data_IF_502576735327
#
_entry.id   IF_502576735327
#
_cell.length_a   1.000
_cell.length_b   1.000
_cell.length_c   1.000
_cell.angle_alpha   90.00
_cell.angle_beta   90.00
_cell.angle_gamma   90.00
#
_symmetry.space_group_name_H-M   'P 1'
#
loop_
_entity.id
_entity.type
_entity.pdbx_description
1 polymer ?
#
# COMPACT_ATOMS: atom_id res chain seq x y z
N UNK A 1 22.55 4.08 9.13
CA UNK A 1 22.50 4.02 7.83
C UNK A 1 22.74 2.24 7.28
N UNK A 2 24.39 2.11 7.70
CA UNK A 2 24.99 1.04 7.30
C UNK A 2 24.23 -0.62 7.83
N UNK A 3 24.07 -0.16 8.67
CA UNK A 3 23.42 -1.65 9.17
C UNK A 3 22.01 -1.95 8.70
N UNK A 4 21.36 -1.26 8.11
CA UNK A 4 20.25 -1.38 7.31
C UNK A 4 20.11 -2.04 5.95
N UNK A 5 21.43 -2.08 5.06
CA UNK A 5 21.31 -1.79 3.60
C UNK A 5 23.06 -1.80 3.54
N UNK A 6 23.42 -2.92 3.73
CA UNK A 6 25.22 -3.10 3.01
C UNK A 6 25.31 -2.14 1.65
N UNK A 7 24.20 -2.52 0.81
CA UNK A 7 24.40 -1.63 -0.54
C UNK A 7 24.51 -0.16 -0.47
N UNK A 8 24.52 0.04 0.18
CA UNK A 8 24.00 1.41 1.05
C UNK A 8 25.86 2.25 0.14
N UNK A 9 26.73 1.37 1.04
CA UNK A 9 28.20 2.11 1.02
C UNK A 9 28.55 1.72 -0.27
N UNK A 10 27.59 1.46 -0.93
CA UNK A 10 28.59 1.12 -2.94
C UNK A 10 28.35 2.40 -3.78
N UNK A 11 27.15 3.20 -2.79
CA UNK A 11 26.75 4.97 -3.31
C UNK A 11 27.93 5.81 -3.36
N UNK A 12 28.29 6.35 -4.45
CA UNK A 12 29.43 7.67 -4.09
C UNK A 12 28.73 8.96 -3.36
N UNK A 13 29.68 9.22 -2.28
CA UNK A 13 28.65 10.55 -1.68
C UNK A 13 28.23 11.91 -3.01
N UNK A 14 28.72 11.64 -4.53
CA UNK A 14 28.19 12.40 -5.07
C UNK A 14 26.56 11.73 -5.53
N UNK A 15 26.17 11.17 -5.26
CA UNK A 15 24.99 10.24 -5.26
C UNK A 15 24.09 10.27 -4.64
N UNK A 16 24.89 10.25 -3.50
CA UNK A 16 23.69 10.57 -2.26
C UNK A 16 23.15 12.14 -2.04
N UNK A 17 24.35 12.95 -2.62
CA UNK A 17 24.04 14.62 -2.30
C UNK A 17 23.31 14.94 -3.46
N UNK A 18 23.34 14.21 -4.40
CA UNK A 18 22.57 14.62 -5.85
C UNK A 18 20.80 13.94 -5.41
N UNK A 19 20.74 12.54 -4.63
CA UNK A 19 19.52 12.31 -4.23
C UNK A 19 18.87 13.41 -3.41
N UNK A 20 19.74 13.46 -2.12
CA UNK A 20 19.45 14.93 -1.10
C UNK A 20 19.03 16.02 -1.70
N UNK A 21 19.37 16.35 -2.77
CA UNK A 21 19.29 17.72 -3.35
C UNK A 21 17.75 17.44 -4.13
N UNK A 22 17.17 16.50 -4.87
CA UNK A 22 16.43 16.42 -5.53
C UNK A 22 14.86 16.26 -4.76
N UNK A 23 15.25 15.36 -3.63
CA UNK A 23 14.02 15.21 -2.82
C UNK A 23 13.38 16.17 -1.72
N UNK A 24 14.94 17.25 -1.74
CA UNK A 24 14.18 18.70 -1.37
C UNK A 24 13.57 19.47 -2.40
N UNK A 25 14.25 19.64 -3.57
CA UNK A 25 13.29 20.52 -5.11
C UNK A 25 12.04 19.98 -4.81
N UNK A 26 11.84 18.41 -4.55
CA UNK A 26 10.09 18.02 -4.50
C UNK A 26 9.48 18.84 -3.34
N UNK A 27 9.98 19.04 -2.41
CA UNK A 27 9.30 19.90 -1.33
C UNK A 27 9.55 19.13 0.03
N UNK A 28 10.36 18.43 0.09
CA UNK A 28 10.95 17.42 1.45
C UNK A 28 12.11 18.63 2.48
N UNK A 29 11.68 18.89 3.29
CA UNK A 29 12.85 19.43 4.77
C UNK A 29 14.38 18.54 4.77
N UNK A 30 14.75 19.59 5.02
CA UNK A 30 16.37 18.36 5.08
C UNK A 30 16.43 17.45 6.08
N UNK A 31 15.68 17.24 7.26
CA UNK A 31 15.32 16.49 7.80
C UNK A 31 14.47 15.53 7.91
N UNK A 32 13.43 15.80 7.04
CA UNK A 32 11.99 14.75 7.13
C UNK A 32 13.43 13.95 5.28
N UNK A 33 14.06 14.48 4.76
CA UNK A 33 15.36 13.57 3.60
C UNK A 33 15.78 12.92 4.29
N UNK A 34 16.38 13.32 5.51
CA UNK A 34 17.56 12.79 6.33
C UNK A 34 16.74 11.76 6.52
N UNK A 35 15.76 11.72 7.17
CA UNK A 35 14.85 10.60 8.05
C UNK A 35 14.43 9.86 6.91
N UNK A 36 13.80 10.08 5.47
CA UNK A 36 13.68 9.36 4.33
C UNK A 36 15.00 8.51 4.07
N UNK A 37 16.02 8.95 3.66
CA UNK A 37 17.02 8.41 3.57
C UNK A 37 17.72 7.15 4.47
N UNK A 38 17.21 7.99 5.84
CA UNK A 38 18.17 6.74 7.27
C UNK A 38 17.04 5.44 7.15
N UNK A 39 15.36 5.59 7.12
CA UNK A 39 14.31 4.65 6.69
C UNK A 39 15.09 3.49 5.87
N UNK A 40 15.14 4.19 4.58
CA UNK A 40 14.96 3.48 3.18
C UNK A 40 16.20 3.70 2.68
N UNK A 41 17.44 3.44 2.38
CA UNK A 41 18.93 3.86 1.94
C UNK A 41 18.73 3.38 0.45
N UNK A 42 17.58 2.95 -0.29
CA UNK A 42 17.42 1.98 -1.17
C UNK A 42 16.76 3.50 -2.15
N UNK A 43 16.06 4.27 -1.42
CA UNK A 43 15.07 5.71 -1.97
C UNK A 43 16.80 6.48 -3.18
N UNK A 44 18.09 6.56 -2.87
CA UNK A 44 19.16 6.29 -3.55
C UNK A 44 19.14 6.27 -4.90
N UNK A 45 19.28 5.04 -5.17
CA UNK A 45 19.15 4.57 -6.26
C UNK A 45 18.07 5.06 -6.92
N UNK A 46 16.75 5.57 -6.72
CA UNK A 46 15.66 5.74 -7.41
C UNK A 46 15.99 7.05 -8.75
N UNK A 47 15.61 7.04 -9.58
CA UNK A 47 15.90 8.12 -10.24
C UNK A 47 15.04 9.17 -10.33
N UNK A 48 15.44 10.84 -10.79
CA UNK A 48 15.09 11.83 -10.96
C UNK A 48 13.41 11.83 -11.25
N UNK A 49 13.47 11.54 -12.77
CA UNK A 49 12.49 11.06 -13.74
C UNK A 49 11.74 9.95 -13.19
N UNK A 50 12.02 9.21 -12.37
CA UNK A 50 10.71 8.36 -11.73
C UNK A 50 10.09 9.02 -10.45
N UNK A 51 10.69 9.83 -9.97
CA UNK A 51 10.02 10.72 -8.36
C UNK A 51 9.24 11.50 -9.10
N UNK A 52 9.28 12.08 -10.47
CA UNK A 52 8.59 12.97 -11.23
C UNK A 52 7.41 12.50 -11.39
N UNK A 53 7.41 11.03 -12.54
CA UNK A 53 6.41 10.53 -12.92
C UNK A 53 5.77 10.34 -11.82
N UNK A 54 6.22 9.60 -10.49
CA UNK A 54 5.70 9.34 -9.45
C UNK A 54 4.42 10.28 -8.99
N UNK A 55 4.70 11.49 -8.81
CA UNK A 55 4.78 13.05 -8.50
C UNK A 55 2.86 13.16 -9.42
N UNK A 56 3.15 13.27 -10.45
CA UNK A 56 2.53 13.70 -12.00
C UNK A 56 0.85 12.28 -11.60
N UNK A 57 1.36 11.25 -11.92
CA UNK A 57 0.59 9.86 -11.35
C UNK A 57 -0.29 10.29 -10.35
N UNK A 58 0.71 10.69 -8.99
CA UNK A 58 -0.27 11.31 -7.32
C UNK A 58 -1.47 11.93 -8.06
N UNK A 59 -0.92 13.57 -8.62
CA UNK A 59 -1.70 14.11 -9.39
C UNK A 59 -2.75 14.07 -9.79
N UNK A 60 -2.46 13.49 -10.86
CA UNK A 60 -3.82 12.46 -11.75
C UNK A 60 -4.81 11.41 -11.33
N UNK A 61 -4.26 11.04 -10.03
CA UNK A 61 -4.89 10.16 -9.00
C UNK A 61 -5.78 11.14 -8.08
N UNK A 62 -5.75 12.08 -8.19
CA UNK A 62 -6.26 13.29 -7.31
C UNK A 62 -6.06 13.54 -6.16
N UNK A 63 -4.18 12.89 -5.61
CA UNK A 63 -3.48 13.27 -4.24
C UNK A 63 -3.34 14.87 -4.30
N UNK A 64 -2.70 15.55 -3.63
CA UNK A 64 -2.24 16.88 -3.72
C UNK A 64 -0.78 16.29 -3.76
N UNK A 65 0.18 17.39 -3.93
CA UNK A 65 1.33 17.21 -3.71
C UNK A 65 2.22 17.04 -2.73
N UNK A 66 1.26 17.48 -1.04
CA UNK A 66 1.28 17.71 0.09
C UNK A 66 1.31 16.25 0.81
N UNK A 67 0.26 15.84 -0.08
CA UNK A 67 -0.36 14.44 0.58
C UNK A 67 0.67 13.49 -0.26
N UNK A 68 1.05 13.61 -1.45
CA UNK A 68 2.45 12.07 -1.92
C UNK A 68 3.89 12.69 -0.99
N UNK A 69 3.92 13.83 -0.86
CA UNK A 69 5.16 14.33 0.07
C UNK A 69 4.87 13.46 1.32
N UNK A 70 3.56 13.63 1.97
CA UNK A 70 3.43 12.90 3.64
C UNK A 70 3.38 11.56 3.26
N UNK A 71 3.02 10.67 2.11
CA UNK A 71 3.32 9.48 2.23
C UNK A 71 4.85 8.89 1.84
N UNK A 72 5.42 10.15 1.11
CA UNK A 72 6.70 9.41 0.94
C UNK A 72 7.50 9.64 2.32
N UNK A 73 7.34 10.45 3.29
CA UNK A 73 7.74 10.33 4.64
C UNK A 73 7.37 9.24 5.57
N UNK A 74 6.06 8.78 5.29
CA UNK A 74 5.31 7.68 5.83
C UNK A 74 6.04 6.43 5.40
N UNK A 75 5.88 6.13 4.48
CA UNK A 75 6.70 4.97 3.28
C UNK A 75 7.74 5.38 2.09
N UNK A 76 8.27 5.43 2.94
CA UNK A 76 9.54 5.69 1.53
C UNK A 76 9.50 4.77 0.44
N UNK A 77 9.34 3.15 0.21
CA UNK A 77 8.94 2.50 -0.14
C UNK A 77 8.50 2.71 -1.69
N UNK A 78 7.31 3.61 -1.41
CA UNK A 78 6.50 3.96 -2.18
C UNK A 78 6.84 4.51 -3.55
N UNK A 79 8.13 5.24 -3.67
CA UNK A 79 8.83 5.87 -4.33
C UNK A 79 9.61 4.68 -5.74
N UNK A 80 9.47 3.35 -5.04
CA UNK A 80 10.11 2.14 -6.03
C UNK A 80 8.23 1.62 -6.63
N UNK A 81 7.00 2.35 -6.38
CA UNK A 81 6.18 1.53 -7.56
C UNK A 81 6.69 2.53 -8.71
N UNK A 82 6.09 1.75 -9.80
CA UNK A 82 5.78 2.62 -10.90
C UNK A 82 4.52 3.21 -10.69
N UNK A 83 4.67 4.14 -11.50
CA UNK A 83 3.51 4.61 -11.83
C UNK A 83 1.87 4.12 -12.16
N UNK A 84 2.74 2.94 -13.14
CA UNK A 84 0.95 1.73 -13.16
C UNK A 84 0.25 1.05 -12.66
N UNK A 85 1.81 0.52 -11.20
CA UNK A 85 1.17 -0.27 -9.91
C UNK A 85 0.79 1.00 -8.99
N UNK A 86 0.87 2.45 -9.05
CA UNK A 86 0.30 3.22 -8.27
C UNK A 86 -0.87 3.01 -8.47
N UNK A 87 -1.08 3.28 -9.73
CA UNK A 87 -2.88 4.02 -10.25
C UNK A 87 -3.37 2.62 -10.51
N UNK A 88 -3.09 1.15 -10.68
CA UNK A 88 -4.16 0.05 -10.36
C UNK A 88 -4.03 -0.11 -9.05
N UNK A 89 -3.32 -0.15 -7.92
CA UNK A 89 -3.44 0.06 -6.39
C UNK A 89 -4.24 1.16 -5.88
N UNK A 90 -4.28 2.43 -6.28
CA UNK A 90 -5.09 3.21 -6.36
C UNK A 90 -6.25 3.19 -6.80
N UNK A 91 -7.00 2.87 -7.73
CA UNK A 91 -8.05 2.54 -8.24
C UNK A 91 -9.00 1.08 -8.01
N UNK A 92 -7.85 0.27 -7.97
CA UNK A 92 -8.66 -1.04 -6.84
C UNK A 92 -9.29 -0.37 -5.83
N UNK A 93 -8.94 0.37 -4.67
CA UNK A 93 -8.70 0.38 -3.07
C UNK A 93 -10.07 1.99 -3.32
N UNK A 94 -10.04 2.86 -4.21
CA UNK A 94 -10.95 3.88 -3.88
C UNK A 94 -11.85 3.78 -4.96
N UNK A 95 -11.58 3.24 -6.14
CA UNK A 95 -12.96 3.10 -7.34
C UNK A 95 -13.63 1.90 -6.87
N UNK A 96 -13.28 0.67 -6.88
CA UNK A 96 -13.69 -0.26 -7.07
C UNK A 96 -14.41 -0.71 -5.60
N UNK A 97 -13.44 -0.32 -4.58
CA UNK A 97 -13.71 -0.77 -3.26
C UNK A 97 -14.05 -0.16 -2.31
N UNK A 98 -14.13 1.34 -2.48
CA UNK A 98 -14.95 2.18 -2.19
C UNK A 98 -14.07 2.93 -1.16
N UNK A 99 -12.90 2.84 -0.50
CA UNK A 99 -11.87 3.37 0.40
C UNK A 99 -12.27 4.70 -0.31
N UNK A 100 -12.32 5.84 1.08
CA UNK A 100 -11.75 7.36 0.62
C UNK A 100 -10.25 7.49 0.12
N UNK A 101 -9.75 8.25 -0.43
CA UNK A 101 -8.43 8.50 -1.05
C UNK A 101 -7.54 9.04 0.43
N UNK A 102 -7.94 9.77 1.28
CA UNK A 102 -7.34 10.03 2.48
C UNK A 102 -6.88 9.03 3.51
N UNK A 103 -7.63 7.47 3.00
CA UNK A 103 -7.39 6.33 3.64
C UNK A 103 -6.31 5.95 2.80
N UNK A 104 -5.86 6.40 1.65
CA UNK A 104 -4.64 6.05 1.32
C UNK A 104 -3.23 6.28 2.59
N UNK A 105 -3.60 8.13 2.06
CA UNK A 105 -2.47 8.98 2.42
C UNK A 105 -2.26 8.90 4.17
N UNK A 106 -3.00 8.23 4.91
CA UNK A 106 -3.24 7.53 6.29
C UNK A 106 -2.55 6.56 6.29
N UNK A 107 -2.60 5.87 5.21
CA UNK A 107 -2.10 4.33 5.66
C UNK A 107 -1.16 4.34 4.43
N UNK A 108 0.09 4.65 4.20
CA UNK A 108 0.91 4.64 2.26
C UNK A 108 1.61 3.08 2.36
N UNK A 109 1.61 2.53 3.18
CA UNK A 109 2.25 1.08 3.68
C UNK A 109 1.92 0.06 3.38
N UNK A 110 0.09 0.04 2.78
CA UNK A 110 -0.85 -0.36 2.25
C UNK A 110 -0.54 -1.23 0.74
N UNK A 111 0.71 -0.05 -0.02
CA UNK A 111 0.70 0.39 -1.41
C UNK A 111 1.76 -0.77 -1.62
N UNK A 112 2.44 -1.39 -0.32
CA UNK A 112 3.52 -2.73 -0.39
C UNK A 112 2.99 -3.49 -0.57
N UNK A 113 1.59 -3.83 -0.24
CA UNK A 113 1.01 -5.38 -0.41
C UNK A 113 0.61 -5.43 -1.55
N UNK A 114 1.18 -6.94 -1.75
CA UNK A 114 0.67 -7.70 -3.60
C UNK A 114 -0.59 -7.68 -3.71
N UNK A 115 -1.01 -7.36 -4.93
CA UNK A 115 -2.34 -7.07 -5.40
C UNK A 115 -3.34 -8.22 -5.43
N UNK A 116 -2.82 -9.54 -5.91
CA UNK A 116 -3.46 -10.79 -6.30
C UNK A 116 -3.20 -11.27 -5.11
N UNK A 117 -1.85 -11.69 -4.10
CA UNK A 117 -1.74 -12.64 -2.95
C UNK A 117 -2.44 -12.16 -2.00
N UNK A 118 -2.60 -10.75 -1.65
CA UNK A 118 -3.26 -9.99 -0.37
C UNK A 118 -4.56 -8.91 -0.47
N UNK A 119 -4.16 -8.01 -1.33
CA UNK A 119 -5.30 -6.96 -1.40
C UNK A 119 -6.82 -7.38 -1.77
N UNK A 120 -6.60 -7.84 -3.11
CA UNK A 120 -7.65 -8.66 -3.67
C UNK A 120 -8.38 -9.83 -2.81
N UNK A 121 -7.80 -10.89 -2.58
CA UNK A 121 -8.16 -11.68 -1.46
C UNK A 121 -9.00 -10.74 -0.03
N UNK A 122 -8.33 -10.26 0.17
CA UNK A 122 -8.82 -9.32 2.04
C UNK A 122 -9.60 -8.53 1.74
N UNK A 123 -10.06 -7.15 0.27
CA UNK A 123 -10.80 -6.81 0.26
C UNK A 123 -12.00 -7.54 0.10
N UNK A 124 -12.32 -8.69 -1.03
CA UNK A 124 -12.92 -9.15 -1.69
C UNK A 124 -14.17 -10.06 0.09
N UNK A 125 -13.00 -10.97 0.86
CA UNK A 125 -14.00 -10.91 2.11
C UNK A 125 -14.47 -9.78 2.49
N UNK A 126 -13.95 -8.52 3.30
CA UNK A 126 -14.31 -7.38 3.60
C UNK A 126 -15.58 -6.76 2.94
N UNK A 127 -16.16 -6.88 1.39
CA UNK A 127 -16.84 -6.87 0.88
C UNK A 127 -17.69 -7.67 1.06
N UNK A 128 -17.99 -9.02 0.95
CA UNK A 128 -18.50 -10.22 1.04
C UNK A 128 -19.58 -9.78 2.66
N UNK A 129 -18.33 -9.83 3.51
CA UNK A 129 -18.95 -9.30 4.93
C UNK A 129 -20.32 -7.97 4.99
N UNK A 130 -19.71 -7.30 4.31
CA UNK A 130 -20.75 -5.72 4.28
C UNK A 130 -21.71 -6.14 3.70
N UNK A 131 -21.87 -6.61 2.62
CA UNK A 131 -23.26 -7.24 1.67
C UNK A 131 -23.68 -8.07 2.43
N UNK A 132 -23.83 -9.00 3.20
CA UNK A 132 -24.39 -9.73 4.14
C UNK A 132 -24.74 -8.86 5.74
N UNK A 133 -23.97 -8.00 5.92
CA UNK A 133 -24.84 -7.07 7.12
C UNK A 133 -23.52 -7.46 8.24
N UNK A 134 -22.75 -8.49 7.92
CA UNK A 134 -21.89 -9.08 8.99
C UNK A 134 -20.56 -8.15 9.92
N UNK A 135 -20.73 -7.02 9.08
CA UNK A 135 -19.71 -5.80 9.64
C UNK A 135 -20.41 -5.04 9.41
N UNK A 136 -20.11 -3.73 10.44
CA UNK A 136 -20.68 -2.28 9.84
C UNK A 136 -20.48 -1.67 8.74
N UNK A 137 -21.52 -0.70 8.78
CA UNK A 137 -21.78 -0.03 7.37
C UNK A 137 -20.53 0.45 7.04
N UNK A 138 -19.72 1.38 8.06
CA UNK A 138 -18.52 2.24 7.56
C UNK A 138 -17.68 1.01 7.45
N UNK A 139 -16.47 1.18 6.18
CA UNK A 139 -15.40 0.03 5.72
C UNK A 139 -14.45 0.05 6.74
N UNK A 140 -13.90 -1.09 7.36
CA UNK A 140 -12.48 -0.84 8.31
C UNK A 140 -11.48 -0.44 7.65
N UNK A 141 -10.35 0.12 8.71
CA UNK A 141 -8.96 0.73 8.31
C UNK A 141 -8.21 -0.29 7.31
N UNK A 142 -8.00 0.71 6.48
CA UNK A 142 -6.84 -0.16 5.21
C UNK A 142 -5.82 -1.32 6.18
N UNK A 143 -4.88 -0.02 6.96
CA UNK A 143 -4.22 -0.99 7.56
C UNK A 143 -4.50 -2.43 8.16
N UNK A 144 -5.66 -2.64 8.91
CA UNK A 144 -5.96 -3.64 9.41
C UNK A 144 -6.54 -4.76 8.93
N UNK A 145 -6.54 -4.56 7.07
CA UNK A 145 -7.04 -5.13 6.38
C UNK A 145 -6.17 -5.45 4.97
N UNK A 146 -5.25 -4.81 5.52
CA UNK A 146 -3.58 -4.71 4.40
C UNK A 146 -2.41 -5.22 5.24
N UNK A 147 -1.71 -4.44 6.05
CA UNK A 147 -1.04 -4.89 6.73
C UNK A 147 -0.68 -6.19 7.85
N UNK A 148 -1.46 -5.90 8.37
CA UNK A 148 -1.92 -7.29 9.34
C UNK A 148 -1.28 -9.10 8.96
N UNK A 149 -1.12 -9.44 9.79
CA UNK A 149 -0.70 -11.01 9.23
C UNK A 149 -2.02 -11.57 8.91
N UNK A 150 -2.13 -12.61 7.99
CA UNK A 150 -2.42 -13.49 8.02
C UNK A 150 -3.93 -14.31 9.01
N UNK A 151 -2.99 -14.44 10.01
CA UNK A 151 -3.70 -15.06 11.21
C UNK A 151 -4.58 -13.88 11.53
N UNK A 152 -4.00 -12.85 12.16
CA UNK A 152 -4.77 -11.40 12.70
C UNK A 152 -5.77 -11.28 11.65
N UNK A 153 -6.06 -11.27 10.94
CA UNK A 153 -6.99 -10.75 9.52
C UNK A 153 -7.98 -12.02 9.72
N UNK A 154 -7.40 -13.56 9.62
CA UNK A 154 -8.66 -14.61 9.90
C UNK A 154 -9.59 -14.56 11.01
N UNK A 155 -8.44 -14.41 12.33
CA UNK A 155 -9.06 -14.10 13.86
C UNK A 155 -10.19 -12.95 13.58
N UNK A 156 -10.10 -11.72 12.72
CA UNK A 156 -10.71 -10.42 12.77
C UNK A 156 -12.27 -10.65 11.69
N UNK A 157 -12.05 -11.50 10.67
CA UNK A 157 -12.70 -11.15 10.14
C UNK A 157 -13.85 -12.58 9.60
N UNK A 158 -13.09 -13.73 9.84
CA UNK A 158 -13.06 -14.94 9.13
C UNK A 158 -14.32 -15.86 10.33
N UNK A 159 -12.76 -15.87 11.32
CA UNK A 159 -13.01 -17.25 12.11
C UNK A 159 -14.33 -16.80 13.89
N UNK A 160 -14.48 -15.52 13.63
CA UNK A 160 -15.92 -14.96 14.95
C UNK A 160 -17.25 -15.54 14.19
N UNK A 161 -17.46 -15.78 13.40
CA UNK A 161 -18.75 -16.38 13.10
C UNK A 161 -18.82 -17.69 13.61
N UNK A 162 -20.38 -17.73 13.73
CA UNK A 162 -20.68 -19.17 14.71
C UNK A 162 -21.53 -19.64 13.22
N UNK A 163 -20.90 -19.20 11.51
CA UNK A 163 -21.83 -20.34 10.81
C UNK A 163 -20.35 -21.00 9.96
N UNK A 164 -20.44 -22.34 9.90
CA UNK A 164 -19.32 -23.28 8.92
C UNK A 164 -19.21 -22.97 7.58
N UNK A 165 -20.33 -22.85 6.81
CA UNK A 165 -20.58 -22.54 5.56
C UNK A 165 -20.18 -21.22 5.25
N UNK A 166 -20.17 -20.28 5.97
CA UNK A 166 -19.84 -18.88 5.67
C UNK A 166 -18.26 -18.68 5.61
N UNK A 167 -17.95 -19.40 6.91
CA UNK A 167 -16.28 -19.57 7.15
C UNK A 167 -15.92 -19.71 5.62
N UNK A 168 -16.27 -21.02 5.97
CA UNK A 168 -15.99 -21.94 3.94
C UNK A 168 -15.54 -21.16 2.80
N UNK A 169 -16.78 -20.31 3.07
CA UNK A 169 -17.45 -19.16 1.75
C UNK A 169 -15.95 -18.02 1.53
N UNK A 170 -15.75 -17.42 3.07
CA UNK A 170 -14.71 -16.55 3.38
C UNK A 170 -13.56 -17.37 3.18
N UNK A 171 -13.19 -18.24 3.42
CA UNK A 171 -11.58 -18.90 3.14
C UNK A 171 -11.26 -19.23 1.79
N UNK A 172 -12.30 -19.17 1.46
CA UNK A 172 -12.56 -19.75 -0.45
C UNK A 172 -11.89 -18.71 -0.83
N UNK A 173 -12.81 -17.22 -0.94
CA UNK A 173 -12.55 -15.59 -1.40
C UNK A 173 -11.11 -15.39 -0.91
N UNK A 174 -10.68 -15.79 0.44
CA UNK A 174 -9.03 -15.34 1.16
C UNK A 174 -8.25 -16.30 0.62
N UNK A 175 -8.30 -17.52 0.32
CA UNK A 175 -7.46 -18.58 -0.61
C UNK A 175 -7.47 -18.32 -2.06
N UNK A 176 -8.48 -17.54 -2.79
CA UNK A 176 -8.38 -17.08 -4.13
C UNK A 176 -8.79 -19.09 -5.12
N UNK A 177 -9.29 -19.64 -4.39
CA UNK A 177 -9.72 -20.61 -4.84
C UNK A 177 -11.35 -21.10 -5.17
N UNK A 178 -11.31 -20.21 -6.55
CA UNK A 178 -12.86 -20.28 -7.16
C UNK A 178 -13.19 -21.96 -6.90
N UNK A 179 -14.60 -21.73 -6.28
CA UNK A 179 -15.07 -22.92 -6.21
C UNK A 179 -15.45 -23.19 -7.97
N UNK A 180 -15.61 -24.34 -8.17
CA UNK A 180 -16.09 -24.58 -9.57
C UNK A 180 -17.54 -24.93 -9.26
N UNK A 181 -18.05 -23.66 -10.22
CA UNK A 181 -19.07 -23.67 -9.93
C UNK A 181 -20.06 -24.82 -11.02
N UNK A 182 -20.81 -25.79 -10.26
CA UNK A 182 -21.10 -26.85 -11.12
C UNK A 182 -22.31 -26.14 -11.76
N UNK A 183 -22.18 -26.10 -13.17
CA UNK A 183 -23.28 -25.74 -13.91
C UNK A 183 -23.68 -27.25 -14.41
N UNK A 184 -24.89 -27.22 -13.52
CA UNK A 184 -26.29 -27.67 -13.87
C UNK A 184 -26.85 -27.87 -15.45
#
# INVERSE_FOLDING_TARGET
>A
MFKKCPGSLTYSEKKVTQKFETLKKCGLLDDEVLSVLKRSPHCIGVSEQRIENSIETCLALGFTREEFLMMVKCFPPCLHLSGETLKKKTEFLVKKMNWPLKALVSNPSVLGSSMEKRMVPRCNVVKALMSKGLIGSELPSLSSVLVCTDETFLKRYVRKLDDDELVAELMAIFTGIKRKTDKT
#
